data_IF_363639391271
#
_entry.id   IF_363639391271
#
_cell.length_a   1.000
_cell.length_b   1.000
_cell.length_c   1.000
_cell.angle_alpha   90.00
_cell.angle_beta   90.00
_cell.angle_gamma   90.00
#
_symmetry.space_group_name_H-M   'P 1'
#
loop_
_entity.id
_entity.type
_entity.pdbx_description
1 polymer ?
#
# COMPACT_ATOMS: atom_id res chain seq x y z
N UNK A 1 -10.18 0.26 -17.18
CA UNK A 1 -8.40 0.91 -16.41
C UNK A 1 -8.00 0.67 -15.59
N UNK A 2 -6.96 0.35 -15.73
CA UNK A 2 -6.82 -0.14 -14.08
C UNK A 2 -5.68 0.94 -13.64
N UNK A 3 -5.64 1.18 -12.27
CA UNK A 3 -5.09 2.18 -11.61
C UNK A 3 -4.68 2.34 -10.23
N UNK A 4 -3.47 2.20 -10.06
CA UNK A 4 -2.99 1.86 -8.59
C UNK A 4 -2.72 3.72 -7.33
N UNK A 5 -2.85 3.46 -6.81
CA UNK A 5 -2.68 5.17 -5.79
C UNK A 5 -1.81 4.60 -4.64
N UNK A 6 -0.73 4.92 -4.32
CA UNK A 6 -0.16 5.01 -3.01
C UNK A 6 -0.21 6.19 -2.69
N UNK A 7 -0.72 6.38 -1.24
CA UNK A 7 -0.87 7.54 -1.12
C UNK A 7 0.21 8.07 0.36
N UNK A 8 0.47 9.17 0.24
CA UNK A 8 1.02 10.18 1.18
C UNK A 8 0.62 10.06 2.67
N UNK A 9 0.41 9.25 3.39
CA UNK A 9 -0.38 9.26 4.36
C UNK A 9 1.21 9.59 5.87
N UNK A 10 0.51 9.54 7.21
CA UNK A 10 1.93 9.68 8.24
C UNK A 10 2.49 8.39 7.75
N UNK A 11 3.18 7.87 9.09
CA UNK A 11 4.29 6.94 9.15
C UNK A 11 3.50 5.57 8.92
N UNK A 12 2.30 5.35 8.16
CA UNK A 12 1.60 4.05 7.74
C UNK A 12 1.68 3.88 6.37
N UNK A 13 0.44 3.08 5.65
CA UNK A 13 0.48 2.72 4.59
C UNK A 13 -1.13 2.80 4.06
N UNK A 14 -1.03 3.39 2.75
CA UNK A 14 -2.69 3.58 2.19
C UNK A 14 -2.43 3.24 0.43
N UNK A 15 -2.54 1.94 0.32
CA UNK A 15 -2.83 1.68 -1.10
C UNK A 15 -4.38 1.41 -1.81
N UNK A 16 -4.80 2.06 -2.92
CA UNK A 16 -5.81 1.96 -3.60
C UNK A 16 -5.55 1.16 -5.17
N UNK A 17 -6.11 0.40 -5.59
CA UNK A 17 -6.43 -0.42 -6.25
C UNK A 17 -7.72 -0.14 -6.82
N UNK A 18 -7.64 0.69 -8.20
CA UNK A 18 -8.70 0.64 -9.01
C UNK A 18 -8.76 -0.52 -10.43
N UNK A 19 -9.23 -1.32 -10.32
CA UNK A 19 -9.37 -2.81 -11.13
C UNK A 19 -10.31 -2.31 -12.63
N UNK A 20 -10.06 -3.01 -12.97
CA UNK A 20 -10.31 -3.50 -14.60
C UNK A 20 -12.02 -3.78 -15.00
N UNK A 21 -12.59 -4.51 -13.35
CA UNK A 21 -13.53 -4.50 -13.25
C UNK A 21 -14.89 -3.47 -12.77
N UNK A 22 -14.19 -2.72 -12.04
CA UNK A 22 -14.81 -1.73 -11.60
C UNK A 22 -14.46 -1.69 -10.17
N UNK A 23 -14.05 -2.68 -9.84
CA UNK A 23 -14.05 -2.76 -8.60
C UNK A 23 -13.04 -1.74 -7.72
N UNK A 24 -13.03 -1.83 -6.07
CA UNK A 24 -11.63 -1.02 -5.87
C UNK A 24 -11.56 -1.64 -4.43
N UNK A 25 -10.12 -1.40 -4.60
CA UNK A 25 -9.39 -2.31 -3.06
C UNK A 25 -8.67 -1.55 -2.29
N UNK A 26 -8.54 -1.34 -1.53
CA UNK A 26 -8.06 -0.46 -0.64
C UNK A 26 -7.35 -1.59 0.44
N UNK A 27 -5.56 -0.97 0.19
CA UNK A 27 -4.61 -2.27 1.35
C UNK A 27 -4.56 -1.22 2.19
N UNK A 28 -4.55 -1.40 3.63
CA UNK A 28 -4.16 -0.35 5.15
C UNK A 28 -4.79 1.00 4.85
N UNK A 29 -5.17 1.54 5.89
CA UNK A 29 -5.23 3.02 6.22
C UNK A 29 -4.56 3.68 7.09
N UNK A 30 -4.11 4.74 6.97
CA UNK A 30 -3.16 5.54 7.95
C UNK A 30 -3.88 7.33 7.48
N UNK A 31 -4.49 7.65 8.88
CA UNK A 31 -4.82 9.39 8.69
C UNK A 31 -5.83 9.15 8.15
N UNK A 32 -7.06 8.56 8.36
CA UNK A 32 -8.63 8.55 7.87
C UNK A 32 -9.40 8.76 8.56
N UNK A 33 -9.17 10.24 9.18
CA UNK A 33 -10.14 10.64 10.15
C UNK A 33 -11.47 11.58 9.72
N UNK A 34 -12.04 12.01 10.22
CA UNK A 34 -12.92 12.40 9.58
C UNK A 34 -12.53 14.20 9.71
N UNK A 35 -12.24 14.83 8.17
CA UNK A 35 -11.37 16.03 8.00
C UNK A 35 -12.02 17.15 8.82
N UNK A 36 -11.12 17.93 8.89
CA UNK A 36 -11.33 19.72 9.41
C UNK A 36 -11.05 19.83 7.99
N UNK A 37 -11.99 20.58 6.60
CA UNK A 37 -11.88 20.36 5.76
C UNK A 37 -11.45 21.94 5.76
N UNK A 38 -11.23 22.91 6.35
CA UNK A 38 -10.14 24.09 6.27
C UNK A 38 -9.11 23.74 6.22
N UNK A 39 -8.32 23.22 7.86
CA UNK A 39 -7.11 22.28 7.74
C UNK A 39 -6.89 21.60 6.59
N UNK A 40 -7.61 20.88 5.99
CA UNK A 40 -7.46 20.01 5.08
C UNK A 40 -6.54 20.92 3.57
N UNK A 41 -7.59 22.24 3.36
CA UNK A 41 -7.23 22.67 2.60
C UNK A 41 -5.82 24.05 2.59
N UNK A 42 -6.02 24.17 4.01
CA UNK A 42 -4.47 24.98 4.48
C UNK A 42 -3.00 23.72 4.22
N UNK A 43 -3.51 22.54 4.48
CA UNK A 43 -2.64 21.61 4.49
C UNK A 43 -2.01 21.53 2.88
N UNK A 44 -2.89 21.84 2.43
CA UNK A 44 -3.01 20.99 0.53
C UNK A 44 -2.56 22.33 -0.18
N UNK A 45 -2.85 23.34 0.54
CA UNK A 45 -2.40 24.83 -0.34
C UNK A 45 -0.31 24.80 0.01
N UNK A 46 0.08 24.60 1.68
CA UNK A 46 1.01 24.36 1.66
C UNK A 46 1.87 23.73 1.35
N UNK A 47 1.47 22.58 1.32
CA UNK A 47 2.19 21.89 0.48
C UNK A 47 2.75 21.71 -1.18
N UNK A 48 1.57 22.39 -2.01
CA UNK A 48 1.44 22.95 -3.40
C UNK A 48 2.85 23.64 -3.54
N UNK A 49 2.90 25.09 -2.62
CA UNK A 49 4.00 25.96 -3.00
C UNK A 49 5.34 25.79 -1.71
N UNK A 50 5.27 24.13 -0.90
CA UNK A 50 6.48 23.63 -0.49
C UNK A 50 7.55 23.36 -1.57
N UNK A 51 8.85 24.06 -1.59
CA UNK A 51 9.87 24.15 -2.13
C UNK A 51 10.97 23.03 -1.77
N UNK A 52 11.27 22.04 -2.51
CA UNK A 52 11.88 21.10 -1.84
C UNK A 52 13.75 21.86 -2.14
N UNK A 53 14.64 21.26 -1.36
CA UNK A 53 15.93 21.65 -1.25
C UNK A 53 16.86 20.38 -1.25
N UNK A 54 17.39 20.67 -2.20
CA UNK A 54 18.71 18.80 -2.35
C UNK A 54 18.10 17.78 -2.71
N UNK A 55 16.72 17.61 -3.39
CA UNK A 55 15.78 16.68 -3.89
C UNK A 55 15.02 16.15 -2.28
N UNK A 56 14.65 17.16 -1.33
CA UNK A 56 14.06 16.70 -0.03
C UNK A 56 12.78 17.89 -0.52
N UNK A 57 12.08 17.11 -1.00
CA UNK A 57 10.90 18.02 -1.20
C UNK A 57 9.52 18.34 0.10
N UNK A 58 9.80 17.83 1.17
CA UNK A 58 9.02 17.75 2.43
C UNK A 58 7.19 17.27 2.30
N UNK A 59 7.22 17.02 1.92
CA UNK A 59 5.77 16.23 1.23
C UNK A 59 5.32 15.43 2.38
N UNK A 60 6.21 14.71 2.85
CA UNK A 60 5.51 14.31 4.51
C UNK A 60 4.98 14.95 6.36
N UNK A 61 5.11 16.01 5.56
CA UNK A 61 5.05 17.13 6.04
C UNK A 61 3.35 16.95 6.11
N UNK A 62 3.16 16.94 5.46
CA UNK A 62 1.63 17.25 4.58
C UNK A 62 0.46 16.25 4.31
N UNK A 63 0.53 15.01 5.56
CA UNK A 63 0.07 13.62 4.91
C UNK A 63 -1.80 14.35 4.48
N UNK A 64 -1.93 13.44 3.38
CA UNK A 64 -3.60 13.55 2.71
C UNK A 64 -4.14 12.56 3.88
N UNK A 65 -5.66 13.10 3.84
CA UNK A 65 -6.56 12.31 4.43
C UNK A 65 -7.12 11.21 3.06
N UNK A 66 -7.32 9.44 3.35
CA UNK A 66 -7.56 9.14 2.77
C UNK A 66 -9.00 9.34 1.88
N UNK A 67 -9.85 9.18 2.86
CA UNK A 67 -11.55 9.24 2.79
C UNK A 67 -11.85 11.15 2.09
N UNK A 68 -11.11 11.71 1.86
CA UNK A 68 -10.80 13.30 1.04
C UNK A 68 -10.58 13.00 -0.55
N UNK A 69 -9.12 12.20 -0.18
CA UNK A 69 -8.62 11.23 -0.99
C UNK A 69 -9.56 11.05 -2.23
N UNK A 70 -10.26 10.06 -1.78
CA UNK A 70 -10.98 9.58 -2.38
C UNK A 70 -12.34 9.88 -3.07
N UNK A 71 -12.71 10.79 -1.95
CA UNK A 71 -14.30 11.87 -2.63
C UNK A 71 -13.97 12.43 -3.82
N UNK A 72 -12.62 13.34 -3.29
CA UNK A 72 -12.42 14.25 -4.56
C UNK A 72 -12.42 13.45 -6.17
N UNK A 73 -12.11 12.15 -5.98
CA UNK A 73 -11.88 11.29 -7.02
C UNK A 73 -12.63 11.00 -7.46
N UNK A 74 -14.20 10.71 -6.72
CA UNK A 74 -15.68 10.38 -7.27
C UNK A 74 -15.07 8.62 -6.61
N UNK A 75 -14.20 8.26 -6.16
CA UNK A 75 -14.54 6.97 -5.28
C UNK A 75 -15.79 6.77 -4.44
N UNK A 76 -16.72 6.29 -4.79
CA UNK A 76 -18.28 6.02 -3.90
C UNK A 76 -18.36 4.71 -3.23
N UNK A 77 -17.57 3.56 -3.53
CA UNK A 77 -17.41 2.27 -2.80
C UNK A 77 -16.14 1.81 -2.85
N UNK A 78 -16.12 0.83 -1.95
CA UNK A 78 -14.93 0.05 -1.99
C UNK A 78 -15.85 -1.65 -2.01
N UNK A 79 -15.00 -2.42 -3.27
CA UNK A 79 -15.24 -3.69 -2.85
C UNK A 79 -14.59 -4.81 -1.93
N UNK A 80 -13.42 -4.15 -1.74
CA UNK A 80 -12.51 -5.12 -0.47
C UNK A 80 -11.68 -4.12 0.19
N UNK A 81 -11.64 -4.43 1.00
CA UNK A 81 -10.58 -3.90 2.05
C UNK A 81 -9.34 -5.29 2.71
N UNK A 82 -8.43 -4.73 2.63
CA UNK A 82 -7.16 -5.63 2.70
C UNK A 82 -6.40 -5.34 4.03
N UNK A 83 -6.44 -5.68 5.08
CA UNK A 83 -5.88 -4.79 6.88
C UNK A 83 -4.53 -6.22 6.54
N UNK A 84 -3.06 -5.69 6.07
CA UNK A 84 -1.91 -6.72 5.81
C UNK A 84 -1.54 -7.36 7.27
N UNK A 85 -1.37 -6.31 8.04
CA UNK A 85 -1.27 -7.25 9.47
C UNK A 85 -1.89 -6.11 10.71
N UNK A 86 -2.01 -6.98 11.70
CA UNK A 86 -2.77 -5.43 13.10
C UNK A 86 -2.10 -4.40 13.50
N UNK A 87 -1.66 -3.93 12.84
CA UNK A 87 -0.53 -2.68 13.33
C UNK A 87 -1.23 -1.41 13.18
N UNK A 88 -1.38 -0.33 14.04
CA UNK A 88 -2.47 0.82 14.23
C UNK A 88 -2.05 1.67 13.31
N UNK A 89 -0.47 2.12 12.64
CA UNK A 89 -0.31 2.58 11.12
C UNK A 89 -0.98 1.72 10.14
N UNK A 90 -1.37 0.85 9.97
CA UNK A 90 -1.91 0.24 8.92
C UNK A 90 -3.63 0.21 9.36
N UNK A 91 -4.48 0.63 10.09
CA UNK A 91 -5.55 1.08 10.57
C UNK A 91 -5.96 2.15 10.81
N UNK A 92 -5.11 3.14 11.08
CA UNK A 92 -5.27 4.53 11.70
C UNK A 92 -6.41 5.69 10.68
N UNK A 93 -7.96 5.28 11.25
CA UNK A 93 -9.17 6.01 11.08
C UNK A 93 -9.73 4.89 10.30
N UNK A 94 -9.44 3.46 10.66
CA UNK A 94 -10.61 2.60 9.38
C UNK A 94 -12.21 2.53 10.33
N UNK A 95 -12.64 2.79 11.16
CA UNK A 95 -13.89 3.14 12.13
C UNK A 95 -14.39 4.34 10.36
N UNK A 96 -13.89 5.51 10.43
CA UNK A 96 -14.26 6.58 9.68
C UNK A 96 -14.54 6.05 8.31
N UNK A 97 -13.35 4.99 7.56
CA UNK A 97 -13.15 4.52 6.48
C UNK A 97 -14.66 3.63 6.09
N UNK A 98 -14.55 2.80 6.75
CA UNK A 98 -15.83 2.01 6.99
C UNK A 98 -17.17 2.81 7.39
N UNK A 99 -17.20 3.63 7.67
CA UNK A 99 -18.13 4.18 7.90
C UNK A 99 -19.12 4.91 6.68
N UNK A 100 -17.86 5.45 5.98
CA UNK A 100 -18.16 6.20 4.61
C UNK A 100 -18.13 5.41 3.84
N UNK A 101 -17.80 4.47 3.14
CA UNK A 101 -17.34 3.68 2.10
C UNK A 101 -18.45 2.05 2.07
N UNK A 102 -18.58 1.62 3.27
CA UNK A 102 -19.07 0.50 3.29
C UNK A 102 -18.65 -0.77 2.47
N UNK A 103 -16.86 -1.24 2.95
CA UNK A 103 -16.71 -2.26 2.06
C UNK A 103 -17.27 -3.19 2.46
N UNK A 104 -17.27 -4.31 0.75
CA UNK A 104 -18.39 -5.21 0.88
C UNK A 104 -17.30 -6.76 1.72
N UNK A 105 -16.20 -6.68 1.14
CA UNK A 105 -15.22 -7.78 2.02
C UNK A 105 -13.84 -7.20 2.72
N UNK A 106 -14.30 -7.59 4.15
CA UNK A 106 -12.84 -7.15 4.60
C UNK A 106 -11.39 -8.50 4.22
N UNK A 107 -10.38 -8.67 4.02
CA UNK A 107 -9.29 -9.31 4.72
C UNK A 107 -8.88 -9.10 5.16
N UNK A 108 -8.85 -10.45 6.26
CA UNK A 108 -7.67 -10.41 7.81
C UNK A 108 -6.75 -11.02 7.76
N UNK A 109 -5.94 -11.37 8.41
CA UNK A 109 -5.15 -12.47 8.94
C UNK A 109 -5.61 -13.06 10.11
N UNK A 110 -5.68 -14.35 10.23
CA UNK A 110 -5.90 -15.43 11.47
C UNK A 110 -4.84 -14.95 12.52
N UNK A 111 -4.99 -13.80 12.97
CA UNK A 111 -4.03 -13.10 13.97
C UNK A 111 -5.19 -13.19 15.50
N UNK A 112 -4.32 -13.42 16.89
CA UNK A 112 -4.74 -13.20 17.86
C UNK A 112 -4.39 -12.10 18.87
N UNK A 113 -3.61 -11.17 17.98
CA UNK A 113 -3.15 -10.18 18.68
C UNK A 113 -4.24 -8.94 20.06
N UNK A 114 -3.56 -9.17 20.65
CA UNK A 114 -4.21 -7.92 21.60
C UNK A 114 -3.73 -6.99 22.17
N UNK A 115 -4.31 -5.89 22.82
CA UNK A 115 -3.35 -4.55 23.22
C UNK A 115 -4.08 -4.20 24.48
N UNK A 116 -3.15 -3.99 25.23
CA UNK A 116 -3.99 -3.85 26.67
C UNK A 116 -4.08 -2.29 26.43
N UNK A 117 -4.85 -2.22 28.05
CA UNK A 117 -5.13 -0.38 28.18
C UNK A 117 -4.18 0.42 27.97
N UNK A 118 -2.91 -0.57 28.60
CA UNK A 118 -1.68 0.68 28.91
C UNK A 118 -0.79 1.06 27.75
N UNK A 119 -1.37 0.38 26.40
CA UNK A 119 -1.13 0.76 24.95
C UNK A 119 -1.73 2.31 24.97
N UNK A 120 -2.87 2.68 25.25
CA UNK A 120 -3.21 3.50 24.44
C UNK A 120 -2.84 5.17 25.32
N UNK A 121 -2.05 5.33 26.53
CA UNK A 121 -1.69 6.30 27.17
C UNK A 121 -0.50 6.60 26.26
N UNK A 122 -0.92 8.04 25.89
CA UNK A 122 0.30 8.82 25.02
C UNK A 122 0.74 8.13 23.69
N UNK A 123 -0.46 7.04 23.36
CA UNK A 123 -0.42 6.69 21.54
C UNK A 123 -0.89 8.06 20.83
N UNK A 124 -0.55 8.06 19.44
CA UNK A 124 -0.66 8.96 18.75
C UNK A 124 -1.58 8.21 17.93
N UNK A 125 -2.38 6.59 18.06
CA UNK A 125 -3.46 6.21 17.58
C UNK A 125 -4.86 5.95 18.48
N UNK A 126 -5.96 5.80 17.92
CA UNK A 126 -7.05 5.86 18.58
C UNK A 126 -7.27 4.41 18.83
N UNK A 127 -7.93 4.14 20.55
CA UNK A 127 -8.50 2.72 21.10
C UNK A 127 -9.78 2.62 20.16
N UNK A 128 -10.67 3.54 19.64
CA UNK A 128 -11.64 3.38 19.16
C UNK A 128 -11.25 2.49 17.55
N UNK A 129 -10.59 2.75 16.89
CA UNK A 129 -10.47 1.96 15.56
C UNK A 129 -9.51 0.56 16.00
N UNK A 130 -8.69 0.23 17.49
CA UNK A 130 -8.46 -1.16 17.46
C UNK A 130 -9.84 -1.75 17.82
N UNK A 131 -10.33 -1.60 18.93
CA UNK A 131 -12.01 -1.86 19.15
C UNK A 131 -12.71 -2.39 17.40
N UNK A 132 -13.02 -0.86 16.93
CA UNK A 132 -13.10 -1.33 15.46
C UNK A 132 -12.63 -2.37 14.87
N UNK A 133 -11.24 -2.35 14.62
CA UNK A 133 -10.63 -3.71 13.86
C UNK A 133 -10.69 -5.18 14.54
N UNK A 134 -11.11 -5.19 16.01
CA UNK A 134 -11.57 -6.38 16.82
C UNK A 134 -13.01 -6.63 16.63
N UNK A 135 -13.91 -5.93 16.39
CA UNK A 135 -15.04 -6.49 16.05
C UNK A 135 -14.88 -6.99 14.37
N UNK A 136 -14.40 -6.66 13.90
CA UNK A 136 -14.55 -7.19 12.33
C UNK A 136 -13.58 -8.30 12.32
N UNK A 137 -12.71 -8.39 12.80
CA UNK A 137 -11.58 -9.49 13.26
C UNK A 137 -12.58 -10.76 13.85
N UNK A 138 -13.48 -10.59 15.12
CA UNK A 138 -14.13 -11.74 15.63
C UNK A 138 -15.36 -11.55 15.07
N UNK A 139 -16.26 -11.05 14.16
CA UNK A 139 -17.28 -10.89 13.88
C UNK A 139 -17.39 -12.47 12.90
N UNK A 140 -19.05 -13.08 12.67
CA UNK A 140 -18.62 -14.34 12.33
C UNK A 140 -18.52 -13.79 10.61
N UNK A 141 -18.08 -14.02 9.99
CA UNK A 141 -17.90 -14.29 8.32
C UNK A 141 -18.85 -14.51 7.80
N UNK A 142 -19.79 -14.78 7.94
CA UNK A 142 -21.03 -14.57 6.87
C UNK A 142 -21.85 -13.38 7.55
N UNK A 143 -21.29 -12.15 8.01
CA UNK A 143 -21.63 -11.09 8.39
C UNK A 143 -21.55 -9.89 7.48
N UNK A 144 -21.77 -8.64 7.34
CA UNK A 144 -21.38 -7.93 6.64
C UNK A 144 -20.55 -6.80 7.74
N UNK A 145 -19.18 -6.23 7.45
CA UNK A 145 -18.56 -6.91 5.79
C UNK A 145 -18.32 -8.42 5.52
N UNK A 146 -18.09 -9.04 4.37
CA UNK A 146 -17.93 -10.58 4.66
C UNK A 146 -16.12 -10.46 4.94
N UNK A 147 -15.71 -10.98 6.25
CA UNK A 147 -14.35 -11.77 6.36
C UNK A 147 -14.27 -12.85 5.33
N UNK A 148 -12.94 -12.60 5.08
CA UNK A 148 -11.88 -13.09 4.68
C UNK A 148 -10.59 -13.85 5.19
N UNK A 149 -10.21 -14.80 5.57
CA UNK A 149 -8.84 -15.15 6.00
C UNK A 149 -8.01 -16.19 4.79
N UNK A 150 -7.29 -15.27 4.08
CA UNK A 150 -6.72 -15.78 3.14
C UNK A 150 -4.90 -16.66 3.32
N UNK A 151 -4.70 -17.31 2.97
CA UNK A 151 -3.24 -17.68 2.85
C UNK A 151 -2.33 -17.71 1.55
N UNK A 152 -1.19 -18.28 1.57
CA UNK A 152 -0.57 -18.53 0.28
C UNK A 152 -1.22 -19.37 -0.78
N UNK A 153 -1.02 -18.96 -1.92
CA UNK A 153 -2.11 -19.53 -3.12
C UNK A 153 -3.43 -19.69 -2.77
N UNK A 154 -3.88 -18.97 -1.83
CA UNK A 154 -5.68 -19.07 -2.01
C UNK A 154 -6.00 -18.40 -3.65
N UNK A 155 -7.21 -19.33 -4.36
CA UNK A 155 -7.89 -19.34 -4.99
C UNK A 155 -9.51 -18.78 -5.11
N UNK A 156 -9.59 -17.56 -5.43
CA UNK A 156 -11.22 -17.19 -5.71
C UNK A 156 -11.62 -16.34 -6.68
N UNK A 157 -13.13 -16.79 -6.91
CA UNK A 157 -13.12 -16.22 -8.27
C UNK A 157 -13.59 -14.65 -8.36
N UNK A 158 -13.72 -14.02 -7.39
CA UNK A 158 -13.47 -11.96 -7.09
C UNK A 158 -11.67 -12.07 -7.62
N UNK A 159 -10.89 -12.38 -7.09
CA UNK A 159 -9.34 -11.99 -7.37
C UNK A 159 -8.80 -12.49 -8.06
N UNK A 160 -8.28 -14.07 -7.84
CA UNK A 160 -7.57 -14.41 -8.79
C UNK A 160 -8.01 -15.77 -9.78
N UNK A 161 -9.05 -16.19 -9.95
CA UNK A 161 -9.61 -17.34 -10.27
C UNK A 161 -10.61 -16.94 -11.57
N UNK A 162 -10.16 -17.25 -12.64
CA UNK A 162 -11.07 -17.03 -13.75
C UNK A 162 -11.84 -18.30 -14.46
N UNK A 163 -12.46 -18.33 -15.80
CA UNK A 163 -13.32 -19.71 -15.82
C UNK A 163 -12.48 -20.53 -16.15
N UNK A 164 -11.31 -20.15 -16.76
CA UNK A 164 -10.24 -20.66 -17.34
C UNK A 164 -9.23 -22.00 -16.32
N UNK A 165 -9.38 -21.51 -15.03
CA UNK A 165 -8.86 -21.30 -13.70
C UNK A 165 -7.06 -21.08 -13.61
N UNK A 166 -6.75 -20.71 -14.52
CA UNK A 166 -5.28 -19.52 -14.69
C UNK A 166 -5.08 -18.48 -13.84
N UNK A 167 -5.93 -17.77 -14.73
CA UNK A 167 -6.42 -16.30 -14.54
C UNK A 167 -7.72 -15.28 -14.40
N UNK A 168 -7.42 -14.15 -14.09
CA UNK A 168 -9.06 -13.76 -14.03
C UNK A 168 -9.47 -13.29 -12.51
N UNK A 169 -10.90 -13.04 -12.17
CA UNK A 169 -11.01 -12.12 -11.01
C UNK A 169 -10.22 -10.63 -11.15
N UNK A 170 -10.04 -9.76 -10.25
CA UNK A 170 -8.88 -8.88 -10.32
C UNK A 170 -8.26 -8.61 -10.46
N UNK A 171 -7.59 -10.02 -10.49
CA UNK A 171 -5.85 -9.94 -10.45
C UNK A 171 -4.95 -9.86 -9.40
N UNK A 172 -5.48 -9.94 -8.46
CA UNK A 172 -4.83 -10.12 -6.56
C UNK A 172 -4.57 -11.81 -6.50
N UNK A 173 -3.09 -12.36 -6.51
CA UNK A 173 -2.49 -13.13 -5.62
C UNK A 173 -1.97 -13.03 -4.20
N UNK A 174 -2.35 -14.01 -3.62
CA UNK A 174 -2.15 -13.82 -2.16
C UNK A 174 -0.20 -14.55 -2.74
N UNK A 175 0.70 -14.13 -2.03
CA UNK A 175 1.48 -14.61 -1.98
C UNK A 175 1.92 -15.41 -0.48
N UNK A 176 1.33 -14.55 0.50
CA UNK A 176 1.81 -14.59 2.00
C UNK A 176 0.91 -14.13 2.83
N UNK A 177 0.31 -14.40 3.62
CA UNK A 177 1.20 -15.36 4.42
C UNK A 177 1.04 -16.28 4.25
N UNK A 178 1.56 -17.18 5.03
CA UNK A 178 1.29 -19.13 5.10
C UNK A 178 0.19 -19.08 6.80
N UNK A 179 0.09 -20.37 6.52
CA UNK A 179 -0.47 -20.32 8.38
C UNK A 179 -0.05 -20.54 9.00
N UNK A 180 1.82 -21.16 9.10
CA UNK A 180 2.60 -21.21 9.85
C UNK A 180 3.29 -19.97 10.14
N UNK A 181 3.41 -18.74 9.11
CA UNK A 181 3.72 -17.50 10.05
C UNK A 181 2.79 -16.91 10.51
N UNK A 182 1.42 -17.12 10.54
CA UNK A 182 0.12 -16.72 11.34
C UNK A 182 0.62 -17.46 12.49
N UNK A 183 0.16 -18.99 12.83
CA UNK A 183 0.44 -19.41 13.76
C UNK A 183 1.97 -18.78 15.27
N UNK A 184 2.99 -18.83 13.95
CA UNK A 184 4.02 -18.31 14.88
C UNK A 184 3.95 -17.15 15.47
N UNK A 185 3.51 -16.16 14.72
CA UNK A 185 3.01 -14.62 15.18
C UNK A 185 2.31 -14.68 16.17
N UNK A 186 1.29 -15.90 16.30
CA UNK A 186 0.19 -15.61 17.47
C UNK A 186 0.53 -16.11 18.63
N UNK A 187 2.01 -17.31 18.66
CA UNK A 187 2.51 -18.12 19.70
C UNK A 187 3.51 -17.13 20.15
N UNK A 188 4.59 -16.35 19.89
CA UNK A 188 5.23 -15.38 20.27
C UNK A 188 4.37 -14.37 20.82
N UNK A 189 3.16 -13.91 20.35
CA UNK A 189 2.25 -12.42 20.45
C UNK A 189 3.58 -11.16 20.87
N UNK A 190 4.28 -11.53 19.31
CA UNK A 190 5.07 -10.66 19.32
C UNK A 190 5.86 -10.20 17.89
N UNK A 191 5.79 -8.99 17.00
CA UNK A 191 6.05 -9.22 15.26
C UNK A 191 5.11 -9.35 14.61
N UNK A 192 3.79 -8.99 14.50
CA UNK A 192 2.87 -9.49 13.81
C UNK A 192 2.81 -8.97 12.59
N UNK A 193 4.49 -8.25 12.00
CA UNK A 193 4.56 -8.18 10.71
C UNK A 193 5.01 -9.34 10.04
N UNK A 194 5.18 -10.42 10.29
CA UNK A 194 5.95 -11.94 9.95
C UNK A 194 4.30 -12.75 9.53
N UNK A 195 2.88 -11.84 10.04
CA UNK A 195 1.90 -12.64 9.31
C UNK A 195 1.10 -11.25 7.87
N UNK A 196 2.32 -10.66 7.74
CA UNK A 196 1.74 -9.44 6.71
C UNK A 196 1.25 -10.31 5.35
N UNK A 197 -0.04 -9.62 4.74
CA UNK A 197 -0.29 -10.55 3.54
C UNK A 197 0.87 -9.41 2.29
N UNK A 198 1.54 -10.14 1.50
CA UNK A 198 2.16 -9.61 0.76
C UNK A 198 1.05 -10.10 -0.56
N UNK A 199 0.97 -9.16 -1.77
CA UNK A 199 0.26 -9.37 -2.47
C UNK A 199 0.72 -9.12 -4.10
N UNK A 200 0.41 -10.35 -5.36
CA UNK A 200 0.97 -9.85 -5.92
C UNK A 200 -0.32 -9.25 -7.42
N UNK A 201 -0.49 -7.70 -7.50
CA UNK A 201 -1.30 -7.30 -8.13
C UNK A 201 -0.94 -7.63 -9.50
N UNK A 202 -1.53 -8.20 -10.71
CA UNK A 202 -1.47 -8.67 -12.10
C UNK A 202 -2.79 -8.17 -13.34
N UNK A 203 -2.30 -7.09 -14.02
CA UNK A 203 -3.06 -6.38 -14.92
C UNK A 203 -2.30 -6.27 -15.84
N UNK A 204 -2.97 -6.76 -17.25
CA UNK A 204 -2.35 -7.05 -18.46
C UNK A 204 -1.13 -8.16 -18.10
N UNK A 205 0.45 -7.73 -18.45
CA UNK A 205 1.41 -8.02 -18.67
C UNK A 205 2.40 -7.56 -17.60
N UNK A 206 1.56 -6.45 -17.06
CA UNK A 206 2.10 -5.95 -15.70
C UNK A 206 1.95 -6.98 -13.90
N UNK A 207 3.01 -6.42 -13.40
CA UNK A 207 3.09 -7.09 -12.14
C UNK A 207 3.71 -6.26 -11.04
N UNK A 208 2.70 -6.01 -9.93
CA UNK A 208 2.63 -5.45 -9.01
C UNK A 208 3.00 -5.86 -7.73
N UNK A 209 3.80 -5.75 -6.83
CA UNK A 209 3.86 -6.33 -5.62
C UNK A 209 3.77 -5.40 -4.51
N UNK A 210 2.42 -5.58 -3.43
CA UNK A 210 2.35 -4.83 -1.90
C UNK A 210 3.28 -5.62 -0.94
N UNK A 211 4.27 -5.50 -0.41
CA UNK A 211 4.90 -5.81 0.71
C UNK A 211 4.36 -6.14 1.79
N UNK A 212 3.18 -5.39 2.13
CA UNK A 212 2.99 -5.23 3.44
C UNK A 212 4.47 -5.07 4.48
N UNK A 213 4.08 -5.69 6.02
CA UNK A 213 5.24 -5.19 6.87
C UNK A 213 6.37 -6.18 6.52
N UNK A 214 6.07 -7.13 5.63
CA UNK A 214 6.63 -8.36 5.70
C UNK A 214 8.63 -8.83 5.87
N UNK A 215 8.70 -9.67 6.67
CA UNK A 215 9.90 -10.05 6.92
C UNK A 215 10.64 -10.80 5.96
N UNK A 216 11.83 -11.27 6.52
CA UNK A 216 12.71 -11.88 5.50
C UNK A 216 11.88 -13.63 5.41
N UNK A 217 11.38 -14.28 6.63
CA UNK A 217 10.65 -15.92 6.03
C UNK A 217 9.90 -15.47 5.27
N UNK A 218 9.26 -14.47 4.90
CA UNK A 218 8.00 -14.34 4.66
C UNK A 218 8.39 -14.61 2.64
N UNK A 219 9.51 -13.75 2.95
CA UNK A 219 10.44 -13.48 1.61
C UNK A 219 11.13 -14.93 0.83
N UNK A 220 11.65 -15.59 2.12
CA UNK A 220 11.85 -16.65 2.29
C UNK A 220 11.25 -17.72 1.43
N UNK A 221 9.60 -17.70 2.19
CA UNK A 221 8.88 -18.39 1.35
C UNK A 221 8.46 -18.26 0.28
N UNK A 222 8.17 -16.75 0.08
CA UNK A 222 7.88 -16.47 -1.91
C UNK A 222 8.75 -16.86 -2.81
N UNK A 223 10.18 -16.80 -2.22
CA UNK A 223 10.77 -16.85 -3.51
C UNK A 223 11.03 -18.51 -3.62
N UNK A 224 10.81 -19.02 -2.43
CA UNK A 224 10.56 -20.87 -2.82
C UNK A 224 9.33 -21.67 -3.23
N UNK A 225 8.55 -20.92 -3.14
CA UNK A 225 7.30 -21.10 -3.95
C UNK A 225 6.37 -20.33 -5.17
N UNK A 226 7.09 -18.67 -4.82
CA UNK A 226 6.60 -18.22 -6.37
C UNK A 226 7.51 -17.23 -6.72
N UNK A 227 8.67 -18.05 -7.19
CA UNK A 227 9.84 -17.38 -7.73
C UNK A 227 9.34 -16.44 -9.25
N UNK A 228 8.97 -17.60 -9.55
CA UNK A 228 8.56 -17.22 -10.96
C UNK A 228 7.72 -15.92 -11.47
N UNK A 229 6.74 -15.72 -10.49
CA UNK A 229 6.10 -14.73 -10.62
C UNK A 229 6.12 -13.83 -10.06
N UNK A 230 7.51 -13.86 -9.37
CA UNK A 230 8.17 -12.20 -8.89
C UNK A 230 9.22 -11.73 -9.19
N UNK A 231 9.86 -12.53 -10.04
CA UNK A 231 10.81 -12.37 -10.53
C UNK A 231 10.67 -11.48 -11.76
N UNK A 232 11.57 -9.96 -12.04
CA UNK A 232 11.47 -8.71 -12.41
C UNK A 232 9.78 -8.39 -12.83
N UNK A 233 10.01 -8.03 -11.40
CA UNK A 233 8.41 -7.09 -11.56
C UNK A 233 8.75 -5.44 -11.86
N UNK A 234 7.75 -5.05 -12.36
CA UNK A 234 7.34 -3.46 -12.45
C UNK A 234 7.46 -2.79 -11.45
N UNK A 235 6.69 -3.01 -10.54
CA UNK A 235 6.22 -2.07 -9.51
C UNK A 235 6.39 -2.99 -8.30
N UNK A 236 7.06 -2.25 -7.09
CA UNK A 236 7.22 -2.80 -5.69
C UNK A 236 6.66 -1.80 -4.81
N UNK A 237 5.87 -1.90 -4.06
CA UNK A 237 5.45 -1.05 -2.87
C UNK A 237 6.05 -1.72 -1.75
N UNK A 238 7.27 -0.93 -1.03
CA UNK A 238 8.35 -1.52 -0.32
C UNK A 238 8.17 -2.26 0.90
N UNK A 239 8.05 -3.38 1.27
CA UNK A 239 8.14 -3.73 2.70
C UNK A 239 8.05 -2.48 3.51
N UNK A 240 7.42 -2.51 4.90
CA UNK A 240 7.63 -2.18 6.37
C UNK A 240 7.81 -0.01 5.85
N UNK A 241 7.68 0.47 4.64
CA UNK A 241 7.60 1.36 4.12
C UNK A 241 8.93 1.90 3.70
N UNK A 242 9.72 0.79 3.24
CA UNK A 242 10.94 0.87 2.72
C UNK A 242 12.25 0.78 4.24
N UNK A 243 11.57 0.62 5.65
CA UNK A 243 12.33 1.04 6.33
C UNK A 243 13.41 -0.14 6.64
N UNK A 244 14.82 0.00 7.57
CA UNK A 244 15.88 -1.02 7.66
C UNK A 244 15.41 -2.30 8.38
N UNK A 245 15.27 -1.74 9.42
CA UNK A 245 13.79 -3.03 10.41
C UNK A 245 14.84 -4.20 10.45
N UNK A 246 16.17 -4.46 10.34
CA UNK A 246 16.75 -5.66 10.09
C UNK A 246 16.64 -6.93 9.31
N UNK A 247 16.29 -6.06 8.15
CA UNK A 247 15.67 -7.10 7.01
C UNK A 247 17.27 -7.02 5.96
N UNK A 248 17.15 -8.43 5.46
CA UNK A 248 17.86 -8.27 4.76
C UNK A 248 17.71 -7.81 3.26
N UNK A 249 16.95 -7.72 2.95
CA UNK A 249 16.40 -7.35 1.60
C UNK A 249 16.92 -8.50 0.48
N UNK A 250 17.38 -9.56 0.47
CA UNK A 250 18.18 -10.34 -0.36
C UNK A 250 16.88 -10.57 -1.62
N UNK A 251 15.34 -10.78 -1.04
CA UNK A 251 14.76 -10.73 -2.64
C UNK A 251 14.78 -10.19 -3.53
N UNK A 252 15.62 -9.00 -3.31
CA UNK A 252 15.62 -7.21 -4.26
C UNK A 252 15.91 -8.07 -5.35
N UNK A 253 17.31 -9.01 -4.98
CA UNK A 253 18.21 -9.96 -6.18
C UNK A 253 17.16 -11.01 -7.17
N UNK A 254 16.17 -11.11 -7.24
CA UNK A 254 15.36 -11.71 -7.92
C UNK A 254 13.98 -10.95 -8.35
N UNK A 255 13.61 -10.00 -7.57
CA UNK A 255 12.63 -8.91 -7.66
C UNK A 255 12.80 -8.18 -8.89
N UNK A 256 14.05 -7.56 -8.74
CA UNK A 256 14.28 -6.64 -9.49
C UNK A 256 13.31 -5.53 -10.22
N UNK A 257 12.80 -4.71 -9.06
CA UNK A 257 11.75 -3.80 -9.45
C UNK A 257 12.24 -2.78 -10.33
N UNK A 258 11.64 -2.71 -11.65
CA UNK A 258 11.71 -1.47 -12.42
C UNK A 258 11.62 -0.28 -11.44
N UNK A 259 10.68 0.14 -10.75
CA UNK A 259 10.58 1.18 -9.70
C UNK A 259 9.84 0.54 -8.58
N UNK A 260 10.30 1.25 -7.51
CA UNK A 260 9.95 0.56 -6.02
C UNK A 260 9.19 2.24 -5.11
N UNK A 261 8.44 2.36 -4.83
CA UNK A 261 7.53 3.37 -3.45
C UNK A 261 7.44 2.90 -2.38
N UNK A 262 8.33 4.02 -1.68
CA UNK A 262 9.09 4.18 -0.29
C UNK A 262 7.64 4.86 0.57
N UNK A 263 7.15 4.27 1.26
CA UNK A 263 6.37 4.95 2.69
C UNK A 263 7.32 6.62 2.75
N UNK A 264 6.31 6.81 4.21
CA UNK A 264 6.83 7.86 5.01
C UNK A 264 7.56 6.85 6.11
N UNK A 265 8.37 7.76 6.51
CA UNK A 265 9.69 7.29 7.57
C UNK A 265 10.42 8.28 7.78
N UNK A 266 11.84 8.93 8.90
CA UNK A 266 12.33 9.30 8.92
C UNK A 266 13.91 8.55 8.47
N UNK A 267 14.41 9.66 7.52
CA UNK A 267 15.29 9.39 6.38
C UNK A 267 16.32 8.88 6.70
N UNK A 268 16.62 8.36 7.76
CA UNK A 268 18.23 7.24 8.62
C UNK A 268 17.23 6.17 8.74
N UNK A 269 16.24 5.90 8.73
CA UNK A 269 15.60 4.93 8.97
C UNK A 269 15.23 3.78 7.93
N UNK A 270 15.48 4.21 6.65
CA UNK A 270 14.96 4.42 5.04
C UNK A 270 16.08 3.16 4.55
N UNK A 271 15.78 2.47 3.86
CA UNK A 271 16.62 1.61 3.98
C UNK A 271 17.48 1.38 2.08
N UNK A 272 17.82 3.07 1.51
CA UNK A 272 17.93 3.37 1.09
C UNK A 272 19.48 2.44 0.09
N UNK A 273 20.54 2.37 0.66
CA UNK A 273 21.76 1.57 -0.02
C UNK A 273 21.09 -0.03 -0.08
N UNK A 274 20.27 -0.47 0.03
CA UNK A 274 19.79 -1.68 -0.14
C UNK A 274 19.33 -1.88 -1.58
N UNK A 275 18.61 -0.67 -2.23
CA UNK A 275 18.18 -0.48 -3.71
C UNK A 275 19.49 -0.13 -4.19
N UNK A 276 20.01 1.22 -4.09
CA UNK A 276 21.25 2.01 -4.84
C UNK A 276 22.43 1.10 -4.72
N UNK A 277 22.63 0.10 -4.19
CA UNK A 277 23.74 -0.92 -4.11
C UNK A 277 23.26 -1.75 -5.27
N UNK A 278 22.00 -2.11 -5.71
CA UNK A 278 21.64 -2.97 -7.05
C UNK A 278 21.24 -1.90 -8.10
N UNK A 279 21.26 -0.87 -7.81
CA UNK A 279 20.84 0.23 -9.59
C UNK A 279 19.58 0.07 -9.45
N UNK A 280 18.56 -0.16 -8.37
CA UNK A 280 17.61 0.15 -8.36
C UNK A 280 16.39 1.23 -8.09
N UNK A 281 15.31 1.58 -8.44
CA UNK A 281 14.93 3.07 -8.49
C UNK A 281 14.06 3.37 -7.17
N UNK A 282 14.46 4.28 -6.96
CA UNK A 282 13.10 4.43 -5.99
C UNK A 282 12.69 5.59 -6.01
N UNK A 283 11.18 5.88 -5.63
CA UNK A 283 10.34 7.18 -5.20
C UNK A 283 9.75 7.11 -3.90
N UNK A 284 10.14 8.11 -3.26
CA UNK A 284 9.23 8.40 -1.94
C UNK A 284 7.94 9.13 -1.90
N UNK A 285 7.32 8.71 -1.38
CA UNK A 285 6.05 9.78 -0.74
C UNK A 285 6.47 11.52 -0.05
N UNK A 286 7.72 11.05 0.72
CA UNK A 286 8.48 12.58 0.89
C UNK A 286 8.62 13.44 -0.30
N UNK A 287 8.97 12.95 -1.49
CA UNK A 287 9.45 13.43 -2.90
C UNK A 287 8.35 14.06 -3.65
N UNK A 288 7.18 12.72 -4.27
CA UNK A 288 6.50 12.89 -4.52
C UNK A 288 4.62 13.36 -4.12
N UNK A 289 4.46 13.15 -2.82
CA UNK A 289 3.23 13.11 -2.72
C UNK A 289 2.56 11.90 -2.57
N UNK A 290 1.52 11.62 -3.03
CA UNK A 290 0.26 10.57 -3.60
C UNK A 290 1.16 9.87 -5.45
N UNK A 291 1.57 9.12 -5.48
CA UNK A 291 2.03 8.42 -6.26
C UNK A 291 0.63 8.02 -7.23
N UNK A 292 0.32 7.96 -8.32
CA UNK A 292 -0.52 7.06 -9.14
C UNK A 292 0.06 6.34 -9.95
N UNK A 293 -0.21 5.45 -11.23
CA UNK A 293 0.02 4.14 -11.57
C UNK A 293 -0.81 3.86 -12.55
N UNK A 294 -1.11 4.36 -13.79
CA UNK A 294 -1.46 3.95 -14.65
C UNK A 294 -1.13 2.76 -15.62
N UNK A 295 -2.02 1.88 -15.02
CA UNK A 295 -1.29 0.36 -15.82
C UNK A 295 -2.19 0.05 -16.79
N UNK A 296 -3.00 0.73 -17.13
CA UNK A 296 -3.65 0.11 -18.51
C UNK A 296 -2.64 0.35 -19.60
N UNK A 297 -1.61 1.24 -19.87
CA UNK A 297 -0.45 1.12 -20.82
C UNK A 297 0.64 0.12 -20.67
N UNK A 298 1.38 -0.11 -21.83
CA UNK A 298 2.61 -0.78 -21.55
C UNK A 298 3.90 -0.08 -22.14
N UNK A 299 4.72 0.70 -21.63
CA UNK A 299 4.65 0.55 -20.57
C UNK A 299 3.72 1.36 -19.37
N UNK A 300 4.25 1.14 -18.04
CA UNK A 300 2.64 1.89 -16.90
C UNK A 300 3.46 3.44 -16.94
N UNK A 301 2.38 4.30 -16.85
CA UNK A 301 2.55 5.84 -16.31
C UNK A 301 2.79 6.17 -14.94
N UNK A 302 3.56 6.50 -14.38
CA UNK A 302 3.88 7.32 -13.38
C UNK A 302 3.44 8.76 -13.53
N UNK A 303 2.44 9.04 -12.33
CA UNK A 303 2.07 10.58 -12.04
C UNK A 303 2.05 10.88 -10.70
N UNK A 304 2.27 11.69 -10.17
CA UNK A 304 2.51 12.57 -8.81
C UNK A 304 1.74 13.56 -8.30
N UNK A 305 1.09 13.33 -6.97
CA UNK A 305 0.25 14.40 -6.43
C UNK A 305 1.44 16.06 -6.56
N UNK A 306 2.50 15.89 -6.18
CA UNK A 306 3.76 16.96 -6.03
C UNK A 306 4.38 17.52 -7.45
N UNK A 307 3.43 18.69 -8.12
CA UNK A 307 4.20 19.37 -8.93
C UNK A 307 5.52 19.65 -9.13
N UNK A 308 6.44 20.01 -8.19
CA UNK A 308 7.63 20.41 -8.11
C UNK A 308 8.73 19.25 -8.54
N UNK A 309 7.71 18.32 -7.64
CA UNK A 309 8.90 16.95 -7.97
C UNK A 309 8.69 16.23 -9.57
N UNK A 310 7.68 16.39 -10.22
CA UNK A 310 7.28 16.22 -11.40
C UNK A 310 8.58 17.09 -12.52
N UNK A 311 8.33 18.11 -12.48
CA UNK A 311 8.84 19.94 -13.07
C UNK A 311 10.50 18.79 -13.06
N UNK A 312 10.81 18.62 -11.55
CA UNK A 312 11.99 17.76 -11.58
C UNK A 312 12.58 16.88 -12.26
N UNK A 313 11.82 15.92 -12.46
CA UNK A 313 12.01 14.88 -12.88
C UNK A 313 12.24 14.88 -14.64
N UNK A 314 10.92 15.47 -14.78
CA UNK A 314 10.54 15.64 -16.44
C UNK A 314 9.98 17.40 -16.42
N UNK A 315 10.64 17.95 -17.24
CA UNK A 315 10.64 19.36 -17.61
C UNK A 315 9.10 19.90 -18.17
N UNK A 316 8.94 18.48 -19.42
CA UNK A 316 7.96 18.71 -19.53
C UNK A 316 6.25 18.17 -19.27
N UNK A 317 6.55 17.78 -18.18
CA UNK A 317 5.41 17.48 -17.24
C UNK A 317 4.13 18.66 -17.28
N UNK A 318 2.71 17.81 -17.23
CA UNK A 318 1.50 18.07 -17.82
C UNK A 318 0.74 18.03 -16.46
N UNK A 319 -0.48 18.37 -16.42
CA UNK A 319 -1.72 18.20 -14.89
C UNK A 319 -2.36 17.47 -15.77
N UNK A 320 -3.13 16.26 -15.37
CA UNK A 320 -4.01 15.21 -15.69
C UNK A 320 -5.03 15.44 -14.84
N UNK A 321 -6.02 16.19 -15.83
CA UNK A 321 -7.64 16.04 -14.79
C UNK A 321 -8.08 14.29 -14.39
N UNK A 322 -7.54 13.52 -15.34
CA UNK A 322 -8.59 12.54 -15.02
C UNK A 322 -7.52 11.61 -13.94
N UNK A 323 -6.79 11.65 -13.89
CA UNK A 323 -5.85 11.15 -12.85
C UNK A 323 -5.36 12.19 -11.34
N UNK A 324 -6.02 13.26 -11.59
CA UNK A 324 -5.76 14.74 -10.89
C UNK A 324 -4.46 14.70 -10.03
N UNK A 325 -3.34 14.21 -10.80
CA UNK A 325 -1.79 14.09 -10.93
C UNK A 325 -1.19 14.89 -11.51
N UNK A 326 0.25 14.80 -11.52
CA UNK A 326 1.38 15.46 -12.68
C UNK A 326 1.96 14.36 -13.26
N UNK A 327 1.94 14.49 -14.74
CA UNK A 327 2.42 13.44 -15.44
C UNK A 327 4.00 13.33 -15.22
N UNK A 328 4.62 12.58 -14.94
CA UNK A 328 6.15 12.47 -14.59
C UNK A 328 6.79 11.30 -15.86
N UNK A 329 5.70 10.41 -16.46
CA UNK A 329 6.57 9.45 -17.52
C UNK A 329 6.11 8.02 -17.50
N UNK A 330 6.94 7.22 -18.14
CA UNK A 330 6.88 5.93 -18.67
C UNK A 330 7.93 5.20 -17.53
N UNK A 331 7.23 4.15 -16.72
CA UNK A 331 7.76 3.54 -15.68
C UNK A 331 8.84 2.51 -16.68
N UNK A 332 9.91 2.82 -16.90
CA UNK A 332 11.35 2.07 -17.12
C UNK A 332 12.57 2.51 -16.16
N UNK A 333 13.44 2.04 -16.83
CA UNK A 333 14.57 1.58 -15.74
C UNK A 333 15.22 2.91 -15.86
N UNK A 334 15.25 4.23 -16.64
CA UNK A 334 15.62 5.38 -16.88
C UNK A 334 15.05 6.30 -16.04
N UNK A 335 13.84 5.98 -15.73
CA UNK A 335 12.22 7.20 -15.46
C UNK A 335 13.15 7.55 -14.26
N UNK A 336 13.68 7.53 -13.51
CA UNK A 336 14.04 8.12 -12.38
C UNK A 336 15.84 8.24 -11.70
N UNK A 337 16.29 9.19 -12.51
CA UNK A 337 17.77 9.44 -12.50
C UNK A 337 18.83 8.86 -11.00
#
# INVERSE_FOLDING_TARGET
MATIHFLNVKEGDCSIIEHNSGHKTIIDVCNAFSPEPLEEARMAMVAKYERGISGNFHQKKYPVNPISYMRDRGMASIFRYVQTHPDMDHMDGIEELFNEFSPINFWDTDNTKEMPTSSWQGSPYREADWKFYKRLRDTNPDQDPKRLTLYSGARGQYYNQGSDVTSGGDGLHILAPTKELVDLANELDEEYNRCSYVLLYRTGEHRIVFGGDSHDETWDHILANHKTDVTDIDLLIAPHHGRKSGRSYKFLDTLTPTLTFFGNSRSEYLAYDAWRSRGLSIVTNNQANCMVVDASSTPMTLYVTNENFARRVNSDTFYSESFKAWWVGFITDDLIP
#
